data_IF_909089568694
#
_entry.id   IF_909089568694
#
_cell.length_a   1.000
_cell.length_b   1.000
_cell.length_c   1.000
_cell.angle_alpha   90.00
_cell.angle_beta   90.00
_cell.angle_gamma   90.00
#
_symmetry.space_group_name_H-M   'P 1'
#
loop_
_entity.id
_entity.type
_entity.pdbx_description
1 polymer ?
#
# COMPACT_ATOMS: atom_id res chain seq x y z
N UNK A 1 9.31 -16.46 7.08
CA UNK A 1 9.43 -16.95 6.02
C UNK A 1 8.77 -16.01 4.95
N UNK A 2 8.84 -15.99 3.93
CA UNK A 2 8.29 -15.19 2.73
C UNK A 2 7.12 -15.92 2.30
N UNK A 3 5.48 -15.11 2.30
CA UNK A 3 4.63 -15.87 1.70
C UNK A 3 3.68 -15.30 1.07
N UNK A 4 3.39 -16.33 -0.45
CA UNK A 4 2.70 -15.11 -1.13
C UNK A 4 1.71 -15.78 -1.23
N UNK A 5 0.55 -14.75 -1.18
CA UNK A 5 -0.73 -14.89 -1.41
C UNK A 5 -1.67 -14.24 -2.33
N UNK A 6 -3.11 -14.26 -2.82
CA UNK A 6 -3.53 -13.51 -3.94
C UNK A 6 -4.23 -14.60 -4.79
N UNK A 7 -5.06 -14.04 -5.95
CA UNK A 7 -5.96 -14.96 -6.50
C UNK A 7 -5.28 -15.58 -7.22
N UNK A 8 -6.16 -16.53 -7.84
CA UNK A 8 -5.94 -17.65 -8.88
C UNK A 8 -5.31 -16.28 -10.03
N UNK A 9 -4.24 -16.92 -10.61
CA UNK A 9 -3.58 -16.34 -11.94
C UNK A 9 -2.96 -15.32 -11.53
N UNK A 10 -3.18 -14.78 -10.37
CA UNK A 10 -1.87 -13.67 -9.50
C UNK A 10 -0.22 -13.54 -10.05
N UNK A 11 0.35 -14.99 -10.53
CA UNK A 11 1.75 -15.46 -11.04
C UNK A 11 2.04 -15.64 -9.24
N UNK A 12 1.43 -16.25 -8.49
CA UNK A 12 2.29 -16.64 -7.02
C UNK A 12 3.57 -17.52 -7.32
N UNK A 13 3.40 -18.51 -7.65
CA UNK A 13 4.33 -19.52 -8.25
C UNK A 13 5.59 -19.25 -8.73
N UNK A 14 5.24 -17.84 -9.65
CA UNK A 14 6.62 -17.61 -10.62
C UNK A 14 7.42 -16.31 -9.85
N UNK A 15 6.04 -15.58 -8.96
CA UNK A 15 6.88 -14.46 -7.95
C UNK A 15 8.02 -15.26 -6.78
N UNK A 16 7.22 -16.48 -6.52
CA UNK A 16 8.29 -17.21 -5.68
C UNK A 16 9.41 -17.39 -6.30
N UNK A 17 9.40 -17.92 -6.94
CA UNK A 17 10.60 -18.50 -7.80
C UNK A 17 11.59 -17.35 -8.02
N UNK A 18 10.95 -16.09 -8.52
CA UNK A 18 11.63 -14.60 -8.54
C UNK A 18 12.24 -14.19 -7.23
N UNK A 19 11.98 -14.45 -6.29
CA UNK A 19 12.12 -13.87 -4.94
C UNK A 19 13.44 -15.02 -4.39
N UNK A 20 12.77 -15.81 -4.68
CA UNK A 20 13.87 -16.91 -3.85
C UNK A 20 15.20 -16.94 -4.49
N UNK A 21 15.02 -16.45 -5.93
CA UNK A 21 16.27 -16.30 -6.82
C UNK A 21 17.07 -15.24 -6.51
N UNK A 22 16.61 -14.22 -6.42
CA UNK A 22 17.11 -12.55 -6.00
C UNK A 22 17.50 -12.89 -4.24
N UNK A 23 16.85 -13.38 -3.34
CA UNK A 23 17.43 -13.42 -1.99
C UNK A 23 18.14 -14.97 -1.75
N UNK A 24 18.08 -15.77 -2.33
CA UNK A 24 19.30 -17.15 -2.47
C UNK A 24 18.38 -18.09 -1.46
N UNK A 25 16.94 -18.06 -1.61
CA UNK A 25 16.38 -18.98 -0.87
C UNK A 25 15.17 -19.87 -1.76
N UNK A 26 14.74 -20.79 -1.26
CA UNK A 26 14.01 -21.96 -1.87
C UNK A 26 12.98 -21.58 -1.97
N UNK A 27 12.23 -21.61 -2.93
CA UNK A 27 10.57 -21.60 -3.63
C UNK A 27 9.83 -23.03 -3.25
N UNK A 28 8.93 -22.53 -2.58
CA UNK A 28 7.87 -23.82 -2.29
C UNK A 28 6.51 -23.30 -2.96
N UNK A 29 5.69 -24.17 -3.83
CA UNK A 29 4.85 -24.10 -4.03
C UNK A 29 3.62 -25.11 -3.39
N UNK A 30 2.59 -24.45 -2.72
CA UNK A 30 1.57 -25.40 -1.65
C UNK A 30 0.78 -26.49 -2.71
N UNK A 31 0.38 -26.09 -3.98
CA UNK A 31 -0.36 -26.71 -5.16
C UNK A 31 0.59 -27.50 -5.89
N UNK A 32 1.76 -27.37 -5.53
CA UNK A 32 2.67 -28.82 -6.27
C UNK A 32 2.87 -29.65 -5.00
N UNK A 33 3.46 -29.34 -4.36
CA UNK A 33 3.66 -30.43 -2.67
C UNK A 33 2.29 -30.77 -2.56
N UNK A 34 1.02 -30.55 -2.45
CA UNK A 34 -0.10 -30.96 -2.14
C UNK A 34 -0.18 -31.90 -3.44
N UNK A 35 -0.12 -31.87 -4.69
CA UNK A 35 -0.15 -32.49 -5.60
C UNK A 35 0.43 -33.74 -5.34
N UNK A 36 1.81 -33.90 -4.85
CA UNK A 36 2.58 -34.92 -4.57
C UNK A 36 1.66 -35.93 -3.50
N UNK A 37 1.66 -34.89 -2.24
CA UNK A 37 0.98 -35.71 -0.81
C UNK A 37 0.14 -36.70 -1.31
N UNK A 38 -0.90 -35.74 -2.19
CA UNK A 38 -1.80 -36.64 -2.58
C UNK A 38 -1.87 -37.76 -3.51
N UNK A 39 -0.90 -38.05 -4.48
CA UNK A 39 -0.04 -39.25 -5.19
C UNK A 39 -1.58 -38.90 -7.16
N UNK A 40 -2.25 -37.48 -6.65
CA UNK A 40 -2.86 -37.42 -8.04
C UNK A 40 -3.01 -36.00 -7.96
N UNK A 41 -3.17 -35.35 -9.56
CA UNK A 41 -3.79 -34.29 -9.93
C UNK A 41 -4.56 -33.63 -8.77
N UNK A 42 -4.66 -31.91 -8.68
CA UNK A 42 -5.33 -31.58 -7.62
C UNK A 42 -7.01 -31.65 -8.45
N UNK A 43 -6.99 -31.40 -9.65
CA UNK A 43 -8.46 -31.09 -10.65
C UNK A 43 -9.26 -33.23 -10.46
N UNK A 44 -8.45 -34.12 -10.29
CA UNK A 44 -8.69 -35.08 -10.02
C UNK A 44 -9.41 -35.90 -8.57
N UNK A 45 -8.70 -35.40 -7.91
CA UNK A 45 -8.85 -35.04 -6.44
C UNK A 45 -10.01 -34.62 -5.82
N UNK A 46 -10.20 -33.50 -6.86
CA UNK A 46 -11.78 -32.55 -6.46
C UNK A 46 -12.51 -33.24 -6.69
N UNK A 47 -12.47 -33.51 -7.89
CA UNK A 47 -13.78 -34.41 -8.53
C UNK A 47 -14.04 -35.67 -7.73
N UNK A 48 -13.32 -36.27 -7.53
CA UNK A 48 -13.05 -37.51 -6.59
C UNK A 48 -13.95 -37.39 -5.41
N UNK A 49 -13.44 -36.22 -4.18
CA UNK A 49 -13.32 -36.25 -3.05
C UNK A 49 -14.08 -35.13 -2.78
N UNK A 50 -14.25 -34.15 -3.84
CA UNK A 50 -15.11 -33.01 -3.39
C UNK A 50 -14.54 -31.78 -2.61
N UNK A 51 -14.79 -30.01 -3.19
CA UNK A 51 -14.14 -29.11 -2.42
C UNK A 51 -13.61 -29.55 -0.87
N UNK A 52 -14.62 -29.94 0.18
CA UNK A 52 -14.69 -29.88 1.79
C UNK A 52 -12.97 -30.69 1.57
N UNK A 53 -13.27 -32.15 1.30
CA UNK A 53 -11.98 -32.50 1.64
C UNK A 53 -10.39 -32.38 1.12
N UNK A 54 -11.11 -31.40 0.08
CA UNK A 54 -9.36 -31.21 -0.73
C UNK A 54 -9.07 -29.38 0.04
N UNK A 55 -10.39 -29.18 0.91
CA UNK A 55 -9.59 -27.87 1.69
C UNK A 55 -9.07 -28.59 3.30
N UNK A 56 -9.95 -29.63 3.86
CA UNK A 56 -9.35 -30.11 4.47
C UNK A 56 -7.79 -30.53 4.75
N UNK A 57 -7.18 -30.88 3.55
CA UNK A 57 -6.18 -31.27 3.21
C UNK A 57 -4.77 -30.32 2.91
N UNK A 58 -5.85 -29.02 2.36
CA UNK A 58 -4.93 -28.04 1.55
C UNK A 58 -4.30 -27.54 3.25
N UNK A 59 -5.33 -26.95 4.16
CA UNK A 59 -5.12 -26.25 5.40
C UNK A 59 -3.85 -27.07 6.27
N UNK A 60 -4.33 -28.61 6.54
CA UNK A 60 -3.06 -29.57 6.90
C UNK A 60 -1.79 -29.30 6.56
N UNK A 61 -1.34 -29.01 5.29
CA UNK A 61 -0.27 -29.03 4.78
C UNK A 61 0.28 -28.07 4.92
N UNK A 62 -0.74 -26.81 4.54
CA UNK A 62 -0.34 -25.22 4.69
C UNK A 62 0.44 -25.24 5.91
N UNK A 63 -0.17 -25.48 6.94
CA UNK A 63 0.01 -25.45 8.48
C UNK A 63 0.82 -25.74 8.54
N UNK A 64 1.29 -26.96 8.57
CA UNK A 64 2.34 -27.60 8.51
C UNK A 64 3.81 -27.21 7.75
N UNK A 65 3.66 -26.48 6.52
CA UNK A 65 4.58 -25.61 5.73
C UNK A 65 5.36 -24.24 6.57
N UNK A 66 3.83 -23.79 7.14
CA UNK A 66 4.36 -22.30 7.52
C UNK A 66 5.13 -22.90 9.06
N UNK A 67 5.26 -23.56 9.52
CA UNK A 67 6.24 -24.14 11.09
C UNK A 67 7.97 -24.01 10.18
N UNK A 68 8.18 -24.14 8.62
CA UNK A 68 9.30 -23.93 8.12
C UNK A 68 9.93 -22.60 8.51
N UNK A 69 11.35 -22.53 7.90
CA UNK A 69 12.27 -21.02 7.92
C UNK A 69 12.89 -20.95 6.89
N UNK A 70 13.10 -19.57 6.72
CA UNK A 70 13.62 -19.67 5.39
C UNK A 70 13.55 -19.69 4.05
N UNK A 71 12.19 -20.12 3.84
CA UNK A 71 11.58 -19.80 2.52
C UNK A 71 10.97 -19.30 1.81
N UNK A 72 10.49 -19.15 0.55
CA UNK A 72 9.35 -18.32 -0.14
C UNK A 72 8.44 -19.65 -0.62
N UNK A 73 7.39 -19.08 0.24
CA UNK A 73 6.23 -20.08 0.12
C UNK A 73 5.15 -19.16 -0.96
N UNK A 74 4.86 -20.32 -1.90
CA UNK A 74 3.09 -19.75 -2.62
C UNK A 74 2.09 -20.41 -2.25
N UNK A 75 1.31 -20.03 -1.80
CA UNK A 75 -0.19 -20.77 -1.23
C UNK A 75 -1.07 -20.51 -2.18
N UNK A 76 -2.03 -21.96 -2.60
CA UNK A 76 -3.05 -22.16 -3.37
C UNK A 76 -3.91 -20.74 -3.34
N UNK A 77 -5.19 -20.60 -3.93
CA UNK A 77 -5.81 -19.09 -4.23
C UNK A 77 -6.91 -19.33 -2.98
N UNK A 78 -7.17 -20.45 -2.55
CA UNK A 78 -7.97 -20.80 -1.32
C UNK A 78 -7.50 -20.90 0.03
N UNK A 79 -6.55 -20.52 -0.03
CA UNK A 79 -5.99 -21.58 1.58
C UNK A 79 -6.21 -20.53 1.91
N UNK A 80 -6.20 -18.99 1.79
CA UNK A 80 -6.81 -17.91 2.91
C UNK A 80 -7.96 -17.80 3.48
N UNK A 81 -8.77 -18.91 2.83
CA UNK A 81 -11.05 -18.97 3.33
C UNK A 81 -10.49 -19.85 4.79
N UNK A 82 -9.36 -20.63 5.18
CA UNK A 82 -9.18 -20.92 6.34
C UNK A 82 -8.88 -20.20 7.52
N UNK A 83 -9.51 -20.09 8.43
CA UNK A 83 -8.86 -19.09 9.29
C UNK A 83 -7.76 -19.93 10.70
N UNK A 84 -7.56 -21.03 10.69
CA UNK A 84 -6.24 -21.23 10.96
C UNK A 84 -4.69 -21.17 10.06
N UNK A 85 -5.00 -21.18 8.77
CA UNK A 85 -4.11 -20.62 7.73
C UNK A 85 -4.14 -19.08 8.21
N UNK A 86 -5.01 -18.17 7.78
CA UNK A 86 -5.10 -16.74 8.64
C UNK A 86 -4.27 -16.55 10.23
N UNK A 87 -4.17 -17.21 11.39
CA UNK A 87 -3.47 -17.63 12.22
C UNK A 87 -1.88 -17.95 12.09
N UNK A 88 -1.75 -18.89 11.17
CA UNK A 88 -0.01 -19.61 11.01
C UNK A 88 0.14 -18.48 10.56
N UNK A 89 -0.29 -17.57 9.43
CA UNK A 89 0.23 -16.39 8.60
C UNK A 89 0.96 -15.25 9.32
N UNK A 90 0.33 -15.49 10.91
CA UNK A 90 0.97 -14.19 11.55
C UNK A 90 2.52 -14.39 12.07
N UNK A 91 3.47 -13.69 12.10
CA UNK A 91 4.49 -13.99 12.27
C UNK A 91 5.32 -14.27 10.76
N UNK A 92 4.87 -13.96 10.12
CA UNK A 92 5.47 -14.19 8.15
C UNK A 92 5.22 -12.79 8.09
N UNK A 93 6.06 -13.04 6.99
CA UNK A 93 6.27 -11.64 5.73
C UNK A 93 5.16 -11.66 5.16
N UNK A 94 3.91 -11.60 4.79
CA UNK A 94 3.16 -11.97 3.79
C UNK A 94 2.79 -10.97 2.06
N UNK A 95 3.07 -11.22 1.25
CA UNK A 95 2.80 -10.42 0.49
C UNK A 95 1.92 -10.62 -0.73
N UNK A 96 0.83 -9.78 -1.06
CA UNK A 96 -0.67 -10.26 -1.80
C UNK A 96 0.10 -9.56 -3.16
N UNK A 97 0.17 -10.28 -3.96
CA UNK A 97 -0.14 -10.25 -5.76
C UNK A 97 -1.74 -9.61 -5.87
N UNK A 98 -1.87 -8.43 -6.07
CA UNK A 98 -3.30 -7.83 -6.64
C UNK A 98 -3.28 -8.05 -7.82
N UNK A 99 -3.99 -8.49 -8.33
CA UNK A 99 -4.37 -8.92 -9.79
C UNK A 99 -6.06 -8.44 -9.52
N UNK A 100 -7.14 -7.52 -10.70
CA UNK A 100 -7.91 -6.88 -11.08
C UNK A 100 -8.53 -8.75 -11.54
N UNK A 101 -10.10 -8.62 -11.75
CA UNK A 101 -10.80 -9.32 -12.27
C UNK A 101 -10.58 -10.18 -13.45
N UNK A 102 -10.66 -9.08 -14.35
CA UNK A 102 -10.21 -9.48 -15.74
C UNK A 102 -9.34 -9.79 -16.13
N UNK A 103 -8.20 -9.09 -15.73
CA UNK A 103 -6.94 -9.86 -15.86
C UNK A 103 -6.41 -11.38 -15.22
N UNK A 104 -7.18 -11.45 -14.24
CA UNK A 104 -7.24 -13.09 -13.62
C UNK A 104 -7.92 -14.18 -14.48
N UNK A 105 -9.14 -13.78 -15.05
CA UNK A 105 -10.06 -14.21 -16.01
C UNK A 105 -9.62 -14.85 -17.30
N UNK A 106 -8.69 -13.63 -17.63
CA UNK A 106 -7.67 -13.67 -19.18
C UNK A 106 -6.97 -14.52 -18.76
N UNK A 107 -6.42 -14.64 -17.72
CA UNK A 107 -5.33 -15.58 -17.43
C UNK A 107 -6.02 -17.21 -17.71
N UNK A 108 -6.99 -17.22 -16.70
CA UNK A 108 -7.18 -18.50 -16.22
C UNK A 108 -8.39 -19.27 -17.18
N UNK A 109 -8.92 -18.86 -17.90
CA UNK A 109 -10.32 -19.16 -18.41
C UNK A 109 -10.02 -20.55 -19.40
N UNK A 110 -8.49 -20.65 -19.84
CA UNK A 110 -7.84 -21.40 -20.70
C UNK A 110 -7.53 -22.60 -20.00
N UNK A 111 -7.21 -23.15 -18.79
CA UNK A 111 -6.53 -23.42 -17.87
C UNK A 111 -7.92 -24.68 -16.86
N UNK A 112 -6.99 -25.91 -16.72
CA UNK A 112 -7.87 -26.95 -16.13
C UNK A 112 -8.49 -26.38 -15.02
N UNK A 113 -8.43 -25.48 -14.08
CA UNK A 113 -9.00 -25.16 -13.28
C UNK A 113 -10.51 -25.09 -12.91
N UNK A 114 -11.06 -25.95 -11.89
CA UNK A 114 -12.23 -26.29 -11.68
C UNK A 114 -13.32 -24.98 -11.53
N UNK A 115 -12.75 -24.14 -10.71
CA UNK A 115 -13.48 -23.00 -10.09
C UNK A 115 -13.45 -21.48 -11.27
N UNK A 116 -12.64 -21.78 -12.47
CA UNK A 116 -12.32 -21.04 -13.58
C UNK A 116 -13.41 -20.93 -14.98
N UNK A 117 -14.60 -22.31 -14.79
CA UNK A 117 -15.33 -22.22 -15.69
C UNK A 117 -16.52 -21.23 -16.01
N UNK A 118 -16.82 -20.94 -15.16
CA UNK A 118 -17.86 -19.63 -14.94
C UNK A 118 -17.38 -18.43 -14.40
N UNK A 119 -17.60 -17.50 -15.28
CA UNK A 119 -17.46 -15.59 -15.47
C UNK A 119 -17.76 -15.47 -13.99
N UNK A 120 -19.22 -15.45 -14.15
CA UNK A 120 -20.02 -14.95 -13.05
C UNK A 120 -19.35 -15.43 -11.96
N UNK A 121 -19.48 -16.57 -11.52
CA UNK A 121 -19.08 -17.27 -10.37
C UNK A 121 -17.35 -16.70 -10.04
N UNK A 122 -16.87 -16.94 -10.93
CA UNK A 122 -15.28 -16.69 -11.06
C UNK A 122 -15.58 -14.93 -10.05
N UNK A 123 -15.86 -14.31 -10.95
CA UNK A 123 -15.79 -13.03 -10.08
C UNK A 123 -15.98 -12.67 -8.79
N UNK A 124 -17.65 -12.96 -8.37
CA UNK A 124 -17.70 -13.15 -7.23
C UNK A 124 -16.95 -14.19 -6.35
N UNK A 125 -16.30 -14.49 -6.60
CA UNK A 125 -15.38 -15.50 -5.98
C UNK A 125 -14.24 -14.58 -5.47
N UNK A 126 -13.95 -13.88 -6.60
CA UNK A 126 -12.44 -12.89 -6.36
C UNK A 126 -12.90 -12.17 -5.40
N UNK A 127 -14.15 -10.99 -4.99
CA UNK A 127 -14.76 -10.11 -4.54
C UNK A 127 -15.02 -10.81 -3.43
N UNK A 128 -15.12 -12.20 -2.90
CA UNK A 128 -15.37 -12.77 -1.64
C UNK A 128 -14.03 -12.84 -0.65
N UNK A 129 -13.35 -13.53 -1.84
CA UNK A 129 -11.47 -13.35 -1.17
C UNK A 129 -10.88 -12.45 -0.92
N UNK A 130 -11.37 -11.20 -1.53
CA UNK A 130 -10.51 -9.94 -1.32
C UNK A 130 -10.48 -9.48 -0.11
N UNK A 131 -11.10 -9.73 0.69
CA UNK A 131 -10.92 -8.82 2.00
C UNK A 131 -10.12 -10.25 3.16
N UNK A 132 -10.12 -11.49 2.89
CA UNK A 132 -9.25 -12.35 3.41
C UNK A 132 -7.79 -11.83 3.22
N UNK A 133 -7.90 -12.08 1.87
CA UNK A 133 -5.66 -11.53 1.37
C UNK A 133 -5.91 -9.84 1.89
N UNK A 134 -6.78 -9.33 2.39
CA UNK A 134 -6.21 -7.79 2.82
C UNK A 134 -6.24 -8.11 4.41
N UNK A 135 -7.06 -9.01 4.95
CA UNK A 135 -6.83 -9.49 6.62
C UNK A 135 -5.22 -9.49 6.54
N UNK A 136 -4.60 -10.85 5.86
CA UNK A 136 -3.31 -10.91 6.33
C UNK A 136 -2.04 -10.29 5.85
N UNK A 137 -2.34 -9.66 4.73
CA UNK A 137 -1.42 -9.26 3.82
C UNK A 137 -0.57 -7.71 4.66
N UNK A 138 0.95 -8.21 4.71
CA UNK A 138 1.89 -6.69 4.47
C UNK A 138 2.24 -6.19 3.33
N UNK A 139 2.10 -6.61 2.39
CA UNK A 139 2.64 -5.78 1.84
C UNK A 139 1.37 -6.55 -0.01
N UNK A 140 0.94 -5.51 -0.35
CA UNK A 140 0.20 -5.49 -1.47
C UNK A 140 0.99 -4.63 -2.72
N UNK A 141 1.30 -5.71 -3.62
CA UNK A 141 1.67 -5.33 -4.75
C UNK A 141 1.23 -5.93 -6.07
N UNK A 142 1.50 -4.47 -7.38
CA UNK A 142 0.90 -5.22 -8.29
C UNK A 142 1.14 -6.48 -8.46
N UNK A 143 -0.04 -7.60 -9.38
CA UNK A 143 0.44 -8.86 -10.09
C UNK A 143 1.70 -9.00 -11.17
N UNK A 144 3.06 -8.15 -10.65
CA UNK A 144 3.84 -8.02 -12.61
C UNK A 144 5.29 -8.29 -11.98
N UNK A 145 5.57 -8.82 -12.65
CA UNK A 145 7.06 -9.31 -12.82
C UNK A 145 8.08 -8.90 -12.11
N UNK A 146 8.82 -9.25 -11.25
CA UNK A 146 9.80 -8.24 -9.93
C UNK A 146 8.71 -7.35 -8.94
N UNK A 147 7.52 -7.08 -8.49
CA UNK A 147 7.20 -6.29 -7.93
C UNK A 147 7.16 -6.60 -6.73
N UNK A 148 7.16 -7.91 -6.24
CA UNK A 148 7.34 -8.47 -5.01
C UNK A 148 8.40 -8.30 -4.66
N UNK A 149 9.55 -8.69 -5.24
CA UNK A 149 10.65 -8.48 -5.13
C UNK A 149 11.34 -7.12 -4.58
N UNK A 150 11.02 -6.04 -5.63
CA UNK A 150 11.28 -4.82 -5.22
C UNK A 150 10.80 -3.95 -4.09
N UNK A 151 9.54 -4.43 -4.05
CA UNK A 151 8.43 -4.36 -2.79
C UNK A 151 9.22 -4.87 -1.36
N UNK A 152 9.54 -6.31 -1.46
CA UNK A 152 10.23 -6.74 0.02
C UNK A 152 11.97 -6.06 0.37
N UNK A 153 12.71 -5.87 -0.79
CA UNK A 153 13.91 -4.60 -1.18
C UNK A 153 13.81 -3.39 -0.15
N UNK A 154 12.80 -2.88 -0.69
CA UNK A 154 12.11 -1.16 -0.13
C UNK A 154 11.65 -1.55 1.32
N UNK A 155 10.93 -2.18 1.83
CA UNK A 155 10.06 -2.16 2.85
C UNK A 155 10.62 -2.75 3.28
N UNK A 156 11.28 -2.05 4.92
CA UNK A 156 11.59 -3.15 5.97
C UNK A 156 10.88 -3.88 6.59
N UNK A 157 11.30 -4.71 7.75
CA UNK A 157 10.52 -5.59 8.07
C UNK A 157 9.90 -5.11 9.21
N UNK A 158 8.53 -5.19 9.47
CA UNK A 158 7.51 -4.44 10.84
C UNK A 158 6.36 -3.55 9.90
N UNK A 159 7.38 -2.65 8.75
CA UNK A 159 6.40 -1.81 8.05
C UNK A 159 5.29 -2.55 7.03
N UNK A 160 4.38 -2.31 6.74
CA UNK A 160 3.35 -2.47 5.89
C UNK A 160 3.41 -1.58 4.68
N UNK A 161 3.24 -1.82 3.25
CA UNK A 161 2.77 -1.32 2.53
C UNK A 161 1.90 -1.59 1.37
N UNK A 162 1.15 -0.75 0.51
CA UNK A 162 0.45 -0.98 -0.50
C UNK A 162 0.70 0.07 -1.70
N UNK A 163 1.05 -0.48 -3.12
CA UNK A 163 1.42 0.13 -4.16
C UNK A 163 0.36 0.50 -5.07
N UNK A 164 -0.23 2.19 -5.06
CA UNK A 164 -1.26 3.03 -5.35
C UNK A 164 -0.60 2.80 -7.41
N UNK A 165 -1.55 2.74 -8.34
CA UNK A 165 -1.56 2.55 -9.71
C UNK A 165 -2.27 3.47 -10.65
N UNK A 166 -1.54 4.32 -10.91
CA UNK A 166 -2.69 5.26 -11.43
C UNK A 166 -2.08 5.79 -13.42
N UNK A 167 -2.80 6.19 -14.02
CA UNK A 167 -2.75 6.97 -15.46
C UNK A 167 -0.74 7.61 -15.15
N UNK A 168 -0.49 8.39 -13.88
CA UNK A 168 0.66 9.10 -13.94
C UNK A 168 2.04 7.99 -13.07
N UNK A 169 1.66 6.82 -12.93
CA UNK A 169 2.88 5.94 -12.47
C UNK A 169 2.42 4.60 -11.56
N UNK A 170 3.43 4.53 -10.56
CA UNK A 170 2.76 3.22 -9.65
C UNK A 170 3.88 3.87 -8.55
N UNK A 171 3.33 4.45 -7.50
CA UNK A 171 4.04 4.36 -6.02
C UNK A 171 3.85 3.82 -4.65
N UNK A 172 4.73 3.58 -3.64
CA UNK A 172 4.43 2.89 -2.51
C UNK A 172 3.93 3.46 -1.82
N UNK A 173 3.04 3.56 -0.60
CA UNK A 173 2.12 3.99 0.28
C UNK A 173 3.21 3.08 1.51
N UNK A 174 4.20 3.27 2.54
CA UNK A 174 4.46 2.76 3.51
C UNK A 174 3.99 3.31 4.73
N UNK A 175 3.61 2.40 5.53
CA UNK A 175 3.09 2.29 6.80
C UNK A 175 3.96 1.64 7.85
N UNK A 176 4.29 2.37 9.01
CA UNK A 176 5.10 1.85 9.68
C UNK A 176 6.04 2.36 10.83
N UNK A 177 6.18 1.95 11.92
CA UNK A 177 7.41 2.96 12.94
C UNK A 177 8.91 2.97 11.94
N UNK A 178 9.19 4.38 12.05
CA UNK A 178 10.54 4.38 11.24
C UNK A 178 10.31 4.72 9.89
N UNK A 179 8.88 4.65 8.81
CA UNK A 179 8.60 4.84 7.99
C UNK A 179 9.38 6.02 7.58
N UNK A 180 9.02 6.96 8.11
CA UNK A 180 9.29 8.83 7.51
C UNK A 180 11.02 8.78 7.41
N UNK A 181 12.08 7.75 7.77
CA UNK A 181 13.37 7.73 7.75
C UNK A 181 13.91 7.06 6.18
N UNK A 182 12.99 6.42 5.77
CA UNK A 182 13.12 5.61 4.85
C UNK A 182 13.71 6.25 3.55
N UNK A 183 14.69 6.10 2.82
CA UNK A 183 14.97 6.30 1.34
C UNK A 183 14.30 5.60 0.50
N UNK A 184 13.33 6.45 -0.26
CA UNK A 184 12.30 5.98 -0.94
C UNK A 184 12.82 5.49 -2.27
N UNK A 185 14.00 5.79 -2.77
CA UNK A 185 15.11 5.44 -3.98
C UNK A 185 14.65 6.53 -4.92
N UNK A 186 13.88 7.74 -4.38
CA UNK A 186 13.75 8.79 -4.86
C UNK A 186 15.33 9.41 -5.37
N UNK A 187 15.10 10.34 -7.05
CA UNK A 187 16.21 10.32 -7.13
C UNK A 187 17.27 11.73 -6.30
N UNK A 188 18.59 11.56 -6.51
CA UNK A 188 19.33 13.30 -6.13
C UNK A 188 18.92 13.34 -4.90
N UNK A 189 19.00 14.57 -4.35
CA UNK A 189 19.14 15.30 -3.02
C UNK A 189 17.93 15.71 -2.77
N UNK A 190 17.54 14.93 -1.48
CA UNK A 190 16.04 15.93 -1.00
C UNK A 190 15.93 16.99 -0.80
N UNK A 191 15.17 17.97 -1.03
CA UNK A 191 14.67 19.39 -0.92
C UNK A 191 13.97 19.38 0.58
N UNK A 192 14.28 19.34 1.58
CA UNK A 192 13.21 19.50 3.27
C UNK A 192 12.24 20.49 2.86
N UNK A 193 11.10 20.28 3.10
CA UNK A 193 9.65 21.30 3.53
C UNK A 193 9.45 20.95 4.25
N UNK A 194 8.79 21.52 5.84
CA UNK A 194 7.95 21.22 6.56
C UNK A 194 7.37 22.59 6.78
N UNK A 195 6.52 22.95 8.08
CA UNK A 195 6.06 23.84 8.68
C UNK A 195 5.84 24.02 10.23
N UNK A 196 5.70 25.20 10.69
CA UNK A 196 6.37 25.77 12.25
C UNK A 196 5.59 24.90 12.92
N UNK A 197 4.98 24.12 13.16
CA UNK A 197 4.48 23.04 13.84
C UNK A 197 4.62 21.57 14.33
N UNK A 198 5.30 21.51 12.80
CA UNK A 198 6.01 20.11 12.86
C UNK A 198 7.06 19.96 13.65
N UNK A 199 7.33 18.82 15.13
CA UNK A 199 8.21 19.27 16.20
C UNK A 199 9.61 18.94 15.21
N UNK A 200 10.97 19.53 15.60
CA UNK A 200 12.23 19.49 14.87
C UNK A 200 12.33 18.32 14.78
N UNK A 201 12.24 17.15 15.88
CA UNK A 201 12.54 15.66 15.88
C UNK A 201 12.02 14.87 14.48
N UNK A 202 10.63 15.00 13.92
CA UNK A 202 10.17 15.14 12.63
C UNK A 202 11.05 15.56 11.31
N UNK A 203 11.27 16.80 11.78
CA UNK A 203 11.83 17.42 10.30
C UNK A 203 13.62 17.94 10.87
N UNK A 204 14.32 17.12 11.16
CA UNK A 204 15.73 17.65 11.61
C UNK A 204 16.28 18.80 10.16
N UNK A 205 16.17 19.91 10.84
CA UNK A 205 17.07 20.98 9.18
C UNK A 205 16.91 21.01 7.97
N UNK A 206 15.56 21.38 8.14
CA UNK A 206 14.38 21.52 6.70
C UNK A 206 15.35 22.51 6.12
N UNK A 207 15.00 22.80 5.00
CA UNK A 207 15.67 23.56 3.48
C UNK A 207 14.64 24.99 3.79
N UNK A 208 13.29 24.26 4.09
CA UNK A 208 12.46 25.48 4.40
C UNK A 208 11.29 25.08 4.99
N UNK A 209 10.96 26.38 5.78
CA UNK A 209 9.77 26.05 7.07
C UNK A 209 8.37 26.98 6.25
N UNK A 210 7.73 26.20 6.02
CA UNK A 210 6.29 27.01 5.55
C UNK A 210 5.38 27.46 6.98
N UNK A 211 5.01 28.66 7.13
CA UNK A 211 3.84 28.82 8.56
C UNK A 211 2.82 27.98 8.59
N UNK A 212 2.69 27.54 9.79
CA UNK A 212 1.37 26.24 9.89
C UNK A 212 -0.03 26.97 9.32
N UNK A 213 -1.16 26.33 9.10
CA UNK A 213 -2.30 26.12 9.04
C UNK A 213 -2.71 26.67 7.75
N UNK A 214 -4.43 25.93 7.62
CA UNK A 214 -4.78 26.28 6.01
C UNK A 214 -4.82 27.35 5.44
N UNK A 215 -4.86 28.84 6.22
CA UNK A 215 -4.59 30.28 5.63
C UNK A 215 -3.29 30.47 5.08
N UNK A 216 -2.36 29.62 5.24
CA UNK A 216 -1.14 29.48 4.28
C UNK A 216 -0.98 28.58 3.19
N UNK A 217 -1.84 28.05 2.81
CA UNK A 217 -2.04 27.22 1.55
C UNK A 217 -2.04 28.24 0.53
N UNK A 218 -1.53 28.69 0.18
CA UNK A 218 -1.42 30.13 -0.94
C UNK A 218 -0.34 30.09 -1.83
N UNK A 219 -0.85 30.67 -2.68
CA UNK A 219 0.39 30.70 -4.11
C UNK A 219 1.50 31.92 -3.15
N UNK A 220 1.25 32.75 -2.19
CA UNK A 220 2.18 33.49 -1.44
C UNK A 220 2.93 32.65 -0.87
N UNK A 221 2.61 31.15 -0.10
CA UNK A 221 3.24 30.44 0.43
C UNK A 221 4.50 29.73 -0.85
N UNK A 222 3.71 29.46 -1.75
CA UNK A 222 4.66 28.80 -2.68
C UNK A 222 5.82 29.59 -3.42
N UNK A 223 5.91 30.43 -3.77
CA UNK A 223 6.70 31.72 -3.75
C UNK A 223 8.19 31.58 -3.48
N UNK A 224 8.27 31.66 -1.97
CA UNK A 224 9.09 31.97 -1.28
C UNK A 224 9.46 30.79 -1.71
N UNK A 225 9.31 29.21 -1.97
CA UNK A 225 9.62 28.15 -1.85
C UNK A 225 10.42 28.00 -2.99
N UNK A 226 9.64 27.91 -4.21
CA UNK A 226 10.24 27.85 -5.49
C UNK A 226 11.47 29.16 -5.36
N UNK A 227 11.49 30.12 -5.17
CA UNK A 227 12.91 31.04 -4.75
C UNK A 227 13.89 30.09 -3.89
N UNK A 228 13.51 29.55 -3.20
CA UNK A 228 14.39 28.99 -1.74
C UNK A 228 15.35 27.69 -2.77
N UNK A 229 14.37 26.85 -3.42
CA UNK A 229 14.93 26.01 -4.22
C UNK A 229 15.83 26.11 -5.57
N UNK A 230 15.70 26.79 -5.78
CA UNK A 230 16.31 27.58 -7.25
C UNK A 230 17.58 28.32 -6.40
N UNK A 231 17.85 29.14 -5.32
CA UNK A 231 19.10 29.60 -4.72
C UNK A 231 19.55 28.28 -4.45
N UNK A 232 19.18 27.21 -3.56
CA UNK A 232 20.08 26.13 -3.26
C UNK A 232 20.45 25.33 -3.99
N UNK A 233 19.81 25.82 -5.96
CA UNK A 233 20.21 24.64 -6.74
C UNK A 233 20.20 23.40 -7.40
N UNK A 234 18.71 23.61 -6.50
CA UNK A 234 17.59 22.44 -7.20
C UNK A 234 17.05 21.85 -8.49
N UNK A 235 17.36 20.63 -9.09
CA UNK A 235 17.64 20.41 -10.09
C UNK A 235 16.48 19.43 -10.31
N UNK A 236 16.23 18.80 -11.70
CA UNK A 236 15.11 17.89 -12.29
C UNK A 236 15.59 16.38 -11.53
N UNK A 237 16.91 16.39 -11.37
CA UNK A 237 17.80 15.05 -10.80
C UNK A 237 17.62 15.18 -9.32
N UNK A 238 16.77 16.18 -8.47
CA UNK A 238 16.62 16.23 -7.46
C UNK A 238 15.32 16.08 -6.58
N UNK A 239 14.54 15.97 -5.10
CA UNK A 239 13.28 15.64 -4.89
C UNK A 239 12.82 16.67 -4.00
N UNK A 240 11.18 17.21 -4.17
CA UNK A 240 10.91 17.68 -2.76
C UNK A 240 10.49 16.44 -1.76
N UNK A 241 11.08 16.70 0.02
CA UNK A 241 10.53 15.96 0.49
C UNK A 241 9.52 17.05 1.66
N UNK A 242 8.21 16.67 1.49
CA UNK A 242 7.52 17.29 2.43
C UNK A 242 6.87 16.82 3.36
N UNK A 243 7.09 17.14 4.34
CA UNK A 243 7.16 16.40 5.98
C UNK A 243 6.16 17.36 6.70
N UNK A 244 5.00 16.94 6.93
CA UNK A 244 4.10 17.75 7.68
C UNK A 244 2.69 17.35 7.23
N UNK A 245 1.35 17.98 8.01
CA UNK A 245 0.31 17.70 7.62
C UNK A 245 -0.44 17.64 5.89
N UNK A 246 -1.67 18.00 5.47
CA UNK A 246 -1.81 18.16 4.35
C UNK A 246 -1.78 19.46 3.87
N UNK A 247 -1.48 20.24 4.78
CA UNK A 247 -1.34 21.90 4.13
C UNK A 247 0.23 22.05 3.31
N UNK A 248 1.21 21.12 4.00
CA UNK A 248 1.75 20.56 3.77
C UNK A 248 2.66 19.96 2.52
N UNK A 249 1.75 18.80 2.78
CA UNK A 249 1.87 17.93 1.36
C UNK A 249 1.33 18.50 -0.30
N UNK A 250 0.17 19.19 0.02
CA UNK A 250 -0.95 20.22 -0.61
C UNK A 250 0.49 21.13 -1.68
N UNK A 251 1.17 21.80 -0.35
CA UNK A 251 1.94 23.09 -1.21
C UNK A 251 2.80 22.85 -1.69
N UNK A 252 3.83 21.43 -1.01
CA UNK A 252 5.12 21.18 -1.41
C UNK A 252 4.90 20.36 -3.01
N UNK A 253 3.61 19.64 -2.46
CA UNK A 253 3.48 18.93 -4.04
C UNK A 253 2.82 19.79 -4.71
N UNK A 254 2.44 21.02 -4.92
CA UNK A 254 2.21 21.40 -6.05
C UNK A 254 3.26 22.47 -6.19
N UNK A 255 3.97 22.77 -5.46
CA UNK A 255 5.44 23.67 -6.20
C UNK A 255 6.16 22.42 -6.45
N UNK A 256 5.91 21.43 -6.14
CA UNK A 256 7.24 20.18 -7.02
C UNK A 256 6.78 19.82 -8.57
N UNK A 257 4.99 19.64 -8.58
CA UNK A 257 4.47 19.88 -9.86
C UNK A 257 4.91 21.12 -10.80
N UNK A 258 5.11 22.44 -9.88
CA UNK A 258 5.36 23.23 -11.02
C UNK A 258 6.68 23.82 -11.30
N UNK A 259 7.87 23.17 -10.65
CA UNK A 259 9.05 23.76 -10.14
C UNK A 259 9.34 22.87 -11.43
N UNK A 260 10.46 23.47 -12.74
CA UNK A 260 10.70 23.14 -13.39
C UNK A 260 9.85 21.90 -14.56
N UNK A 261 8.73 22.52 -14.39
CA UNK A 261 7.87 21.43 -14.96
C UNK A 261 7.50 20.42 -14.57
N UNK A 262 7.69 20.20 -13.11
CA UNK A 262 7.72 18.97 -12.41
C UNK A 262 8.85 18.43 -11.96
N UNK A 263 9.01 17.87 -10.65
CA UNK A 263 9.95 17.45 -9.80
C UNK A 263 9.90 15.76 -9.31
N UNK A 264 10.47 15.28 -8.91
CA UNK A 264 9.22 14.02 -7.77
C UNK A 264 9.40 14.71 -6.51
N UNK A 265 8.01 14.41 -5.63
CA UNK A 265 7.94 14.24 -4.24
C UNK A 265 7.64 13.24 -3.56
N UNK A 266 8.62 13.32 -2.17
CA UNK A 266 8.19 12.36 -1.47
C UNK A 266 7.39 12.86 -0.17
N UNK A 267 5.70 12.17 0.56
CA UNK A 267 5.21 12.75 1.19
C UNK A 267 5.39 12.13 2.18
N UNK A 268 6.20 12.85 3.80
CA UNK A 268 6.14 12.51 4.93
C UNK A 268 4.69 12.88 5.79
N UNK A 269 3.63 12.40 5.95
CA UNK A 269 2.65 12.80 6.25
C UNK A 269 2.71 12.54 7.96
N UNK A 270 2.66 13.70 9.01
CA UNK A 270 2.49 14.00 10.53
C UNK A 270 1.08 13.89 11.00
N UNK A 271 0.10 13.87 10.44
CA UNK A 271 -1.23 14.42 10.95
C UNK A 271 -2.09 13.00 10.58
N UNK A 272 -2.66 12.61 11.34
CA UNK A 272 -4.00 11.49 10.60
C UNK A 272 -4.78 12.09 9.28
N UNK A 273 -4.98 12.86 8.84
CA UNK A 273 -5.89 13.69 8.18
C UNK A 273 -4.91 12.76 6.78
N UNK A 274 -3.41 13.28 6.80
CA UNK A 274 -2.62 13.34 5.78
C UNK A 274 -1.98 11.55 5.51
N UNK A 275 -2.56 11.22 6.19
CA UNK A 275 -2.10 9.64 6.47
C UNK A 275 -2.75 8.99 6.25
N UNK A 276 -4.05 9.48 6.16
CA UNK A 276 -5.20 8.46 5.72
C UNK A 276 -5.52 9.10 4.08
N UNK A 277 -5.79 9.92 3.76
CA UNK A 277 -6.23 10.78 2.81
C UNK A 277 -5.37 11.63 1.76
N UNK A 278 -4.88 13.04 2.59
CA UNK A 278 -4.68 13.93 1.84
C UNK A 278 -2.85 13.93 1.09
N UNK A 279 -1.87 12.98 1.68
CA UNK A 279 -1.12 12.44 1.16
C UNK A 279 -1.04 11.59 0.15
N UNK A 280 -2.27 10.96 -0.59
CA UNK A 280 -2.35 10.06 -1.12
C UNK A 280 -3.01 10.39 -2.56
N UNK A 281 -2.61 10.31 -3.41
CA UNK A 281 -3.73 10.10 -4.54
C UNK A 281 -3.21 11.33 -5.72
N UNK A 282 -1.98 12.52 -5.07
CA UNK A 282 -1.20 13.26 -6.28
C UNK A 282 -2.48 14.46 -6.58
N UNK A 283 -3.47 15.03 -5.75
CA UNK A 283 -4.05 16.08 -5.58
C UNK A 283 -3.50 16.90 -4.74
N UNK A 284 -2.53 17.72 -5.30
CA UNK A 284 -1.94 19.02 -5.12
C UNK A 284 -2.33 20.58 -5.50
N UNK A 285 -2.41 21.31 -4.54
CA UNK A 285 -3.09 22.58 -4.59
C UNK A 285 -2.72 23.45 -3.49
N UNK A 286 -3.74 24.97 -4.21
CA UNK A 286 -3.46 26.40 -3.21
C UNK A 286 -4.73 26.87 -3.48
N UNK A 287 -4.89 27.48 -2.20
CA UNK A 287 -6.36 28.22 -2.14
C UNK A 287 -6.23 29.44 -2.61
N UNK A 288 -7.39 30.07 -3.70
CA UNK A 288 -7.37 31.43 -3.78
C UNK A 288 -8.90 32.29 -2.68
N UNK A 289 -8.42 33.29 -2.50
CA UNK A 289 -9.73 33.95 -1.62
C UNK A 289 -10.71 33.81 -1.76
N UNK A 290 -11.15 33.13 -3.26
CA UNK A 290 -12.56 32.96 -3.87
C UNK A 290 -12.87 31.38 -3.29
N UNK A 291 -12.16 30.59 -3.51
CA UNK A 291 -12.54 29.07 -3.33
C UNK A 291 -11.18 28.24 -2.70
N UNK A 292 -10.98 27.15 -1.76
CA UNK A 292 -10.58 26.29 -1.59
C UNK A 292 -10.23 25.12 -2.88
N UNK A 293 -8.86 24.82 -2.63
CA UNK A 293 -8.33 23.89 -3.67
C UNK A 293 -8.72 24.30 -5.01
N UNK A 294 -8.85 25.36 -5.50
CA UNK A 294 -9.15 25.48 -7.26
C UNK A 294 -7.93 25.76 -7.76
N UNK A 295 -6.83 26.09 -7.34
CA UNK A 295 -5.37 26.05 -8.85
C UNK A 295 -4.53 24.98 -7.91
N UNK A 296 -4.29 24.01 -8.70
CA UNK A 296 -3.31 22.47 -8.18
C UNK A 296 -3.00 22.03 -9.66
N UNK A 297 -2.28 20.93 -9.03
CA UNK A 297 -2.17 19.88 -9.96
C UNK A 297 -2.66 18.68 -9.81
N UNK A 298 -2.81 17.91 -10.42
CA UNK A 298 -2.25 16.35 -10.19
C UNK A 298 -1.26 15.52 -10.56
N UNK A 299 -0.46 15.45 -9.56
CA UNK A 299 1.21 15.20 -9.54
C UNK A 299 1.11 14.22 -8.59
N UNK A 300 1.26 12.86 -9.06
CA UNK A 300 1.50 11.92 -8.18
C UNK A 300 2.99 11.36 -7.13
N UNK A 301 2.95 11.24 -5.85
CA UNK A 301 4.36 11.24 -5.58
C UNK A 301 5.16 10.11 -5.74
N UNK A 302 6.55 10.26 -5.33
CA UNK A 302 7.30 8.87 -5.78
C UNK A 302 7.15 8.24 -4.48
N UNK A 303 6.79 8.62 -3.35
CA UNK A 303 6.46 7.43 -2.27
C UNK A 303 5.25 8.55 -1.13
N UNK A 304 4.76 7.49 -0.50
CA UNK A 304 4.21 7.98 0.84
C UNK A 304 5.23 7.24 1.95
N UNK A 305 4.98 7.98 2.91
CA UNK A 305 5.87 7.54 4.51
C UNK A 305 5.24 8.13 5.73
N UNK A 306 4.23 6.79 5.74
CA UNK A 306 3.15 7.12 6.77
C UNK A 306 3.98 6.35 7.89
N UNK A 307 4.36 7.45 9.16
CA UNK A 307 5.05 6.91 10.49
C UNK A 307 3.95 7.08 11.54
N UNK A 308 3.37 6.25 11.52
CA UNK A 308 1.95 6.58 12.74
C UNK A 308 2.70 7.16 14.31
N UNK A 309 4.23 7.38 14.36
CA UNK A 309 4.71 7.56 16.13
C UNK A 309 4.75 9.15 15.79
N UNK A 310 4.99 9.93 14.72
CA UNK A 310 4.60 11.14 14.25
C UNK A 310 3.24 11.69 14.79
N UNK A 311 2.03 11.01 15.37
CA UNK A 311 1.15 11.72 16.07
C UNK A 311 0.89 11.45 17.08
N UNK A 312 1.61 11.14 18.17
CA UNK A 312 2.33 11.01 19.30
C UNK A 312 2.34 12.64 19.75
N UNK A 313 2.71 13.11 18.99
CA UNK A 313 2.69 14.83 19.44
C UNK A 313 1.55 15.91 18.47
N UNK A 314 0.49 15.24 17.30
CA UNK A 314 -0.67 15.73 17.19
C UNK A 314 -1.31 16.31 18.20
N UNK A 315 -2.07 17.48 18.03
CA UNK A 315 -2.88 18.08 19.26
C UNK A 315 -3.81 17.41 19.23
N UNK A 316 -4.71 17.01 20.04
CA UNK A 316 -6.06 15.96 20.30
C UNK A 316 -7.28 16.96 18.91
N UNK A 317 -7.41 18.16 18.85
CA UNK A 317 -8.43 18.71 17.88
C UNK A 317 -7.80 18.05 16.48
N UNK A 318 -6.35 18.36 16.28
CA UNK A 318 -5.83 17.49 14.67
C UNK A 318 -5.97 16.32 14.61
N UNK A 319 -6.30 15.32 15.66
CA UNK A 319 -6.48 13.88 15.66
C UNK A 319 -7.94 13.56 15.76
N UNK A 320 -8.81 14.29 15.92
CA UNK A 320 -10.41 14.13 15.48
C UNK A 320 -10.66 14.90 14.06
N UNK A 321 -9.96 15.64 13.26
CA UNK A 321 -10.39 15.98 12.05
C UNK A 321 -10.07 14.81 11.30
N UNK A 322 -8.79 14.15 11.79
CA UNK A 322 -8.05 13.06 10.69
C UNK A 322 -9.10 12.15 10.93
N UNK A 323 -9.35 11.78 12.33
CA UNK A 323 -10.70 10.41 12.58
C UNK A 323 -11.91 10.67 12.07
N UNK A 324 -12.24 11.79 11.25
CA UNK A 324 -13.17 12.13 10.49
C UNK A 324 -13.10 10.89 9.10
N UNK A 325 -11.86 11.63 8.85
CA UNK A 325 -12.10 10.85 7.33
C UNK A 325 -11.78 9.34 7.85
N UNK A 326 -11.05 8.75 8.19
CA UNK A 326 -10.82 7.26 9.55
C UNK A 326 -12.27 6.46 9.10
N UNK A 327 -13.39 7.80 9.86
CA UNK A 327 -14.86 7.28 9.98
C UNK A 327 -15.58 7.35 8.64
N UNK A 328 -15.09 7.85 7.92
CA UNK A 328 -15.36 8.11 6.57
C UNK A 328 -15.11 7.00 5.14
N UNK A 329 -13.61 6.58 5.55
CA UNK A 329 -12.88 5.59 4.60
C UNK A 329 -13.67 4.24 5.16
N UNK A 330 -13.74 4.32 6.24
CA UNK A 330 -14.42 2.61 6.75
C UNK A 330 -15.70 2.45 6.36
N UNK A 331 -16.77 3.88 6.53
CA UNK A 331 -17.64 3.49 5.87
C UNK A 331 -18.16 3.10 4.50
N UNK A 332 -16.66 3.47 3.47
CA UNK A 332 -16.78 2.89 2.24
C UNK A 332 -16.57 1.61 2.25
N UNK A 333 -15.63 1.48 2.94
CA UNK A 333 -14.62 0.13 2.44
C UNK A 333 -15.37 -1.37 3.22
N UNK A 334 -16.69 -0.62 4.76
CA UNK A 334 -16.81 -1.60 5.14
C UNK A 334 -15.91 -2.55 6.09
N UNK A 335 -16.67 -3.76 6.41
CA UNK A 335 -15.69 -5.03 6.76
C UNK A 335 -15.08 -4.52 8.23
N UNK A 336 -13.93 -5.42 8.04
CA UNK A 336 -12.81 -5.38 9.37
C UNK A 336 -12.54 -3.98 9.69
N UNK A 337 -12.19 -3.20 8.78
CA UNK A 337 -12.10 -1.60 9.13
C UNK A 337 -13.12 -0.96 9.80
N UNK A 338 -14.63 -0.86 9.29
CA UNK A 338 -15.69 -0.80 10.30
C UNK A 338 -15.65 -1.38 11.67
N UNK A 339 -15.39 -2.84 11.54
CA UNK A 339 -16.00 -3.28 12.98
C UNK A 339 -14.76 -2.84 13.78
N UNK A 340 -13.63 -2.35 13.68
CA UNK A 340 -12.32 -1.60 14.50
C UNK A 340 -12.98 -0.43 14.85
N UNK A 341 -13.42 0.37 13.79
CA UNK A 341 -13.63 1.85 14.06
C UNK A 341 -14.67 2.09 14.99
N UNK A 342 -15.50 0.77 14.78
CA UNK A 342 -17.02 0.86 16.32
C UNK A 342 -16.12 0.24 17.14
N UNK A 343 -15.36 -0.70 17.43
CA UNK A 343 -14.51 -1.15 18.84
C UNK A 343 -13.89 0.09 19.21
N UNK A 344 -13.49 1.06 18.33
CA UNK A 344 -13.20 2.48 19.01
C UNK A 344 -11.52 2.57 18.78
N UNK A 345 -10.74 2.10 17.66
CA UNK A 345 -10.12 2.22 16.87
C UNK A 345 -9.82 3.50 16.52
N UNK A 346 -8.79 4.60 16.79
CA UNK A 346 -8.68 5.54 15.87
C UNK A 346 -7.30 5.95 15.17
N UNK A 347 -6.38 5.65 15.61
CA UNK A 347 -5.35 5.57 14.50
C UNK A 347 -4.19 4.94 14.60
N UNK A 348 -4.06 3.83 14.81
CA UNK A 348 -3.30 2.53 14.89
C UNK A 348 -2.65 1.87 13.73
N UNK A 349 -1.35 1.66 13.57
CA UNK A 349 -0.46 1.05 12.55
C UNK A 349 -2.02 0.61 11.18
N UNK A 350 -2.82 -0.41 12.00
CA UNK A 350 -3.60 -1.44 10.69
C UNK A 350 -4.99 -0.34 10.71
N UNK A 351 -4.98 0.90 11.38
CA UNK A 351 -6.46 1.29 11.17
C UNK A 351 -5.87 2.29 9.65
N UNK A 352 -4.90 2.59 10.32
CA UNK A 352 -3.70 3.46 9.06
C UNK A 352 -3.61 3.14 8.01
N UNK A 353 -3.09 1.86 7.51
CA UNK A 353 -2.63 1.17 6.96
C UNK A 353 -3.60 0.52 5.95
N UNK A 354 -5.45 0.60 6.22
CA UNK A 354 -6.30 0.33 6.09
C UNK A 354 -6.94 1.02 5.29
N UNK A 355 -6.76 2.37 5.79
CA UNK A 355 -7.23 3.33 5.41
C UNK A 355 -6.39 3.80 3.93
N UNK A 356 -5.12 3.56 4.13
CA UNK A 356 -4.20 4.25 3.28
C UNK A 356 -4.66 2.99 1.64
N UNK A 357 -4.89 2.00 1.91
CA UNK A 357 -5.26 0.93 1.13
C UNK A 357 -6.51 0.91 0.26
N UNK A 358 -8.07 1.60 1.13
CA UNK A 358 -8.76 1.87 0.08
C UNK A 358 -8.77 3.12 -0.10
N UNK A 359 -7.83 4.19 0.19
CA UNK A 359 -7.83 5.50 -0.62
C UNK A 359 -6.77 5.38 -2.10
N UNK A 360 -6.10 4.27 -1.97
CA UNK A 360 -5.04 3.68 -3.02
C UNK A 360 -6.23 3.27 -3.92
N UNK A 361 -6.70 2.15 -3.44
CA UNK A 361 -7.98 1.35 -4.48
C UNK A 361 -8.84 2.37 -5.18
N UNK A 362 -9.58 3.60 -4.39
CA UNK A 362 -10.25 4.29 -4.81
C UNK A 362 -9.46 5.44 -6.35
N UNK A 363 -8.29 6.05 -5.34
CA UNK A 363 -7.76 6.54 -6.55
C UNK A 363 -7.07 5.54 -7.65
N UNK A 364 -6.71 4.39 -7.81
CA UNK A 364 -6.44 3.49 -9.15
C UNK A 364 -7.83 3.29 -9.35
N UNK A 365 -8.88 3.76 -9.18
CA UNK A 365 -9.98 3.77 -9.75
C UNK A 365 -10.72 4.56 -10.42
N UNK A 366 -10.41 5.86 -10.05
CA UNK A 366 -10.40 7.00 -10.37
C UNK A 366 -9.21 8.01 -10.15
N UNK A 367 -8.31 8.50 -10.57
CA UNK A 367 -7.36 9.03 -10.10
C UNK A 367 -7.85 10.62 -10.22
N UNK A 368 -9.10 11.33 -11.15
CA UNK A 368 -9.09 12.30 -11.33
C UNK A 368 -10.33 13.13 -10.55
N UNK A 369 -11.26 12.14 -9.80
CA UNK A 369 -12.25 12.54 -8.95
C UNK A 369 -12.14 12.73 -7.66
#
# INVERSE_FOLDING_TARGET
>A
MIVLVGFMGAGKSTAAREIAGGLGLRALDADELLAERLGVPIPDFFAAHGEEEFRRREEELVVELLRGEGEVLALGGGAVESPRVREALAGHRVVLLDVDADAAWARCRTSDRPLARDREAFYALHERRRPLYDEVADLVVPAARGAALRALSAVPEGARAVWARTAGGEYPVIVGRGARDLDAGAPGRPFVVTDDGVPARWAPEPDHVLPQGERNKTLASAEPLWRAMARAGVTRADHVRAVGGGCVTDVAGFVAATYQRGIPVVHVPTTLLAMVDAAIGGKTGVDLPEAKNYVGAYHQPHAVLADPETLSTLPPAHVAEGYAEVVKTALIAGGALWVRVQAGAIADDDVVFACARTKVAVVAADERD
#
